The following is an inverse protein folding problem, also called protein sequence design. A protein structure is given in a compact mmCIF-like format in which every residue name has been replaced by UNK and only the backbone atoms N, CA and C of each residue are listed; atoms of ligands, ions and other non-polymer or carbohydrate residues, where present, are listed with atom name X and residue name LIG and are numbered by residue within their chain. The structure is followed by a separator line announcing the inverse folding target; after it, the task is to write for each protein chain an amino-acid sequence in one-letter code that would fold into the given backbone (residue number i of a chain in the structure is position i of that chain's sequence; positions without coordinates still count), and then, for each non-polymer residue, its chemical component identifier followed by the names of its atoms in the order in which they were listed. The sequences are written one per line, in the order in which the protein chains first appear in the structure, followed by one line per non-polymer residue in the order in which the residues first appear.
data_IF_400703027284
#
_entry.id   IF_400703027284
#
_cell.length_a   1.000
_cell.length_b   1.000
_cell.length_c   1.000
_cell.angle_alpha   90.00
_cell.angle_beta   90.00
_cell.angle_gamma   90.00
#
_symmetry.space_group_name_H-M   'P 1'
#
loop_
_entity.id
_entity.type
_entity.pdbx_description
1 polymer ?
#
# COMPACT_ATOMS: atom_id res chain seq x y z
N UNK A 1 -31.33 -53.79 42.28
CA UNK A 1 -31.27 -51.99 41.70
C UNK A 1 -30.37 -51.31 41.94
N UNK A 2 -29.45 -52.65 42.55
CA UNK A 2 -27.69 -51.80 42.29
C UNK A 2 -27.12 -51.20 41.25
N UNK A 3 -27.15 -52.54 39.82
CA UNK A 3 -26.15 -52.24 38.46
C UNK A 3 -27.34 -51.04 37.58
N UNK A 4 -28.32 -50.28 38.38
CA UNK A 4 -28.96 -49.32 36.88
C UNK A 4 -28.38 -48.38 37.94
N UNK A 5 -27.98 -47.46 39.29
CA UNK A 5 -27.13 -46.75 40.02
C UNK A 5 -25.63 -46.57 39.08
N UNK A 6 -25.18 -47.88 39.39
CA UNK A 6 -23.43 -47.78 38.72
C UNK A 6 -23.65 -47.77 37.37
N UNK A 7 -24.74 -48.32 36.38
CA UNK A 7 -24.69 -47.65 35.00
C UNK A 7 -24.97 -46.06 35.23
N UNK A 8 -25.74 -45.55 35.78
CA UNK A 8 -26.19 -44.29 35.49
C UNK A 8 -24.86 -43.33 35.81
N UNK A 9 -23.96 -43.56 36.82
CA UNK A 9 -23.12 -42.96 37.31
C UNK A 9 -22.02 -43.05 36.50
N UNK A 10 -21.20 -44.14 35.87
CA UNK A 10 -20.54 -44.39 34.54
C UNK A 10 -20.87 -43.38 33.21
N UNK A 11 -22.17 -43.52 33.49
CA UNK A 11 -22.82 -43.09 32.33
C UNK A 11 -22.45 -41.12 32.34
N UNK A 12 -23.07 -40.73 33.63
CA UNK A 12 -22.64 -39.34 33.49
C UNK A 12 -20.99 -39.14 33.56
N UNK A 13 -20.57 -39.87 34.32
CA UNK A 13 -18.74 -39.70 34.12
C UNK A 13 -18.32 -39.77 32.98
N UNK A 14 -19.01 -40.40 31.79
CA UNK A 14 -19.01 -40.55 30.51
C UNK A 14 -19.16 -38.91 29.67
N UNK A 15 -20.24 -38.32 29.92
CA UNK A 15 -21.04 -37.48 29.45
C UNK A 15 -19.81 -36.41 29.89
N UNK A 16 -19.49 -36.08 31.32
CA UNK A 16 -18.56 -35.01 31.64
C UNK A 16 -17.07 -35.05 31.32
N UNK A 17 -16.79 -36.70 30.83
CA UNK A 17 -15.64 -36.75 29.96
C UNK A 17 -15.60 -35.84 28.31
N UNK A 18 -16.73 -36.29 27.92
CA UNK A 18 -16.75 -35.56 26.55
C UNK A 18 -17.01 -34.21 26.57
N UNK A 19 -18.00 -33.40 27.68
CA UNK A 19 -17.80 -32.47 27.73
C UNK A 19 -16.13 -31.81 27.92
N UNK A 20 -15.58 -32.34 28.88
CA UNK A 20 -14.42 -31.95 28.94
C UNK A 20 -13.50 -31.99 27.72
N UNK A 21 -13.54 -32.96 26.97
CA UNK A 21 -12.83 -33.01 25.87
C UNK A 21 -13.37 -31.85 25.06
N UNK A 22 -14.43 -32.12 24.62
CA UNK A 22 -15.29 -30.82 23.86
C UNK A 22 -14.72 -29.06 24.48
N UNK A 23 -14.65 -29.29 25.12
CA UNK A 23 -14.33 -27.56 25.96
C UNK A 23 -12.63 -27.58 25.86
N UNK A 24 -11.48 -28.45 25.61
CA UNK A 24 -9.88 -28.47 25.25
C UNK A 24 -10.33 -28.35 23.94
N UNK A 25 -10.97 -28.79 22.92
CA UNK A 25 -10.99 -28.83 21.68
C UNK A 25 -11.29 -27.12 21.15
N UNK A 26 -12.14 -26.66 21.63
CA UNK A 26 -12.71 -25.20 21.44
C UNK A 26 -11.74 -24.16 22.08
N UNK A 27 -11.10 -24.58 23.00
CA UNK A 27 -9.79 -23.52 23.88
C UNK A 27 -8.72 -23.83 22.86
N UNK A 28 -8.35 -24.60 22.20
CA UNK A 28 -7.45 -24.95 21.04
C UNK A 28 -8.00 -24.13 20.15
N UNK A 29 -9.11 -24.17 19.51
CA UNK A 29 -9.34 -23.82 18.47
C UNK A 29 -9.33 -22.20 18.30
N UNK A 30 -10.21 -21.43 19.59
CA UNK A 30 -9.94 -20.20 19.65
C UNK A 30 -8.63 -19.65 19.96
N UNK A 31 -7.56 -20.17 20.85
CA UNK A 31 -6.32 -20.10 20.82
C UNK A 31 -5.31 -20.09 19.46
N UNK A 32 -5.95 -21.02 18.43
CA UNK A 32 -5.13 -21.30 17.17
C UNK A 32 -5.36 -19.77 16.17
N UNK A 33 -6.75 -19.15 16.00
CA UNK A 33 -7.66 -18.52 15.71
C UNK A 33 -6.63 -17.04 16.56
N UNK A 34 -6.60 -16.88 17.58
CA UNK A 34 -5.68 -15.47 17.79
C UNK A 34 -4.52 -15.53 16.93
N UNK A 35 -4.10 -16.87 17.16
CA UNK A 35 -2.64 -16.18 16.43
C UNK A 35 -2.40 -16.26 14.65
N UNK A 36 -3.23 -17.18 14.15
CA UNK A 36 -3.72 -16.81 12.81
C UNK A 36 -4.26 -15.58 11.83
N UNK A 37 -5.12 -15.67 12.60
CA UNK A 37 -6.07 -13.59 12.19
C UNK A 37 -4.98 -12.60 12.16
N UNK A 38 -3.86 -11.99 12.93
CA UNK A 38 -3.37 -11.34 12.96
C UNK A 38 -1.81 -11.64 11.79
N UNK A 39 -1.37 -12.81 11.58
CA UNK A 39 -1.06 -13.23 10.86
C UNK A 39 -1.08 -13.02 9.44
N UNK A 40 -2.52 -13.63 8.62
CA UNK A 40 -3.00 -13.35 7.66
C UNK A 40 -3.25 -11.90 7.14
N UNK A 41 -3.46 -11.51 8.31
CA UNK A 41 -3.77 -9.28 7.97
C UNK A 41 -2.57 -8.93 7.68
N UNK A 42 -1.37 -8.91 8.56
CA UNK A 42 0.00 -8.79 8.10
C UNK A 42 0.12 -9.06 6.78
N UNK A 43 0.18 -10.00 6.31
CA UNK A 43 0.80 -11.40 5.27
C UNK A 43 -0.20 -10.16 4.04
N UNK A 44 -1.11 -9.80 4.02
CA UNK A 44 -2.54 -9.67 3.37
C UNK A 44 -1.54 -7.78 3.27
N UNK A 45 -1.34 -7.14 4.14
CA UNK A 45 -0.61 -5.52 4.16
C UNK A 45 0.95 -5.43 3.72
N UNK A 46 1.40 -6.35 3.82
CA UNK A 46 2.48 -6.74 2.94
C UNK A 46 2.76 -6.72 1.80
N UNK A 47 1.75 -7.84 1.41
CA UNK A 47 1.84 -7.85 -0.46
C UNK A 47 1.03 -6.73 -0.84
N UNK A 48 -0.20 -5.85 -0.21
CA UNK A 48 -0.24 -4.90 -1.22
C UNK A 48 0.45 -3.39 -0.91
N UNK A 49 1.02 -3.21 0.24
CA UNK A 49 1.77 -2.20 0.47
C UNK A 49 3.09 -2.53 -0.33
N UNK A 50 3.28 -3.57 -0.45
CA UNK A 50 4.78 -3.81 -1.21
C UNK A 50 4.66 -3.45 -2.67
N UNK A 51 3.43 -3.99 -3.67
CA UNK A 51 3.12 -3.27 -4.79
C UNK A 51 2.48 -1.51 -4.68
N UNK A 52 1.85 -1.52 -3.93
CA UNK A 52 1.94 0.38 -3.91
C UNK A 52 3.50 0.70 -3.72
N UNK A 53 4.14 0.34 -3.05
CA UNK A 53 5.46 0.83 -2.42
C UNK A 53 6.39 1.04 -4.09
N UNK A 54 6.11 -0.04 -4.87
CA UNK A 54 6.46 -0.30 -6.05
C UNK A 54 6.31 0.79 -7.32
N UNK A 55 4.92 0.84 -7.04
CA UNK A 55 4.18 2.01 -8.65
C UNK A 55 4.74 3.40 -7.68
N UNK A 56 4.74 3.70 -6.32
CA UNK A 56 4.97 4.80 -5.92
C UNK A 56 6.69 5.38 -6.09
N UNK A 57 7.81 4.75 -6.72
CA UNK A 57 9.06 4.38 -6.57
C UNK A 57 9.51 4.44 -8.10
N UNK A 58 8.70 3.67 -8.94
CA UNK A 58 8.77 3.97 -10.36
C UNK A 58 8.36 4.92 -10.92
N UNK A 59 7.27 5.54 -10.13
CA UNK A 59 6.70 7.51 -10.80
C UNK A 59 7.97 8.47 -10.22
N UNK A 60 8.02 8.33 -9.13
CA UNK A 60 8.91 9.11 -7.92
C UNK A 60 10.19 9.21 -9.46
N UNK A 61 10.92 8.12 -9.20
CA UNK A 61 11.95 7.63 -10.19
C UNK A 61 11.82 8.52 -11.57
N UNK A 62 10.76 8.72 -12.16
CA UNK A 62 10.81 8.71 -13.21
C UNK A 62 10.32 10.49 -13.74
N UNK A 63 9.44 10.46 -12.43
CA UNK A 63 9.40 12.36 -12.24
C UNK A 63 10.71 13.03 -12.01
N UNK A 64 11.54 12.49 -11.18
CA UNK A 64 12.88 12.96 -10.89
C UNK A 64 13.40 13.30 -12.13
N UNK A 65 13.96 11.99 -12.74
CA UNK A 65 14.37 11.90 -14.26
C UNK A 65 14.30 13.27 -14.94
N UNK A 66 12.70 13.17 -15.56
CA UNK A 66 12.09 14.53 -16.16
C UNK A 66 12.64 15.47 -15.74
N UNK A 67 12.25 15.97 -14.05
CA UNK A 67 12.87 16.90 -13.56
C UNK A 67 14.64 17.46 -13.84
N UNK A 68 15.42 16.50 -13.46
CA UNK A 68 16.70 16.74 -13.69
C UNK A 68 17.05 17.28 -15.28
N UNK A 69 16.55 16.42 -16.24
CA UNK A 69 16.79 16.59 -17.42
C UNK A 69 15.87 17.98 -18.28
N UNK A 70 14.77 18.44 -17.91
CA UNK A 70 14.28 19.78 -18.49
C UNK A 70 15.55 20.91 -17.78
N UNK A 71 15.72 20.36 -16.17
CA UNK A 71 16.43 21.43 -15.44
C UNK A 71 17.94 21.44 -15.97
N UNK A 72 18.87 20.34 -16.95
CA UNK A 72 20.19 20.57 -17.53
C UNK A 72 19.66 21.38 -19.02
N UNK A 73 18.42 20.91 -19.87
CA UNK A 73 18.01 21.61 -21.14
C UNK A 73 17.94 23.05 -20.52
N UNK A 74 17.35 23.51 -19.34
CA UNK A 74 17.10 25.10 -18.94
C UNK A 74 18.62 25.82 -18.54
N UNK A 75 19.85 25.18 -17.97
CA UNK A 75 20.84 25.82 -17.54
C UNK A 75 21.68 25.89 -19.22
N UNK A 76 21.45 25.02 -20.28
CA UNK A 76 22.27 25.10 -21.56
C UNK A 76 21.39 26.29 -21.92
N UNK A 77 20.30 26.20 -22.19
CA UNK A 77 20.18 27.76 -22.85
C UNK A 77 20.56 28.78 -22.13
N UNK A 78 20.36 28.94 -20.65
CA UNK A 78 21.16 30.25 -20.01
C UNK A 78 22.70 30.36 -20.41
N UNK A 79 23.35 29.09 -20.34
CA UNK A 79 24.73 29.33 -20.98
C UNK A 79 25.18 29.74 -22.56
N UNK A 80 23.91 29.47 -23.42
CA UNK A 80 23.90 29.73 -24.36
C UNK A 80 23.97 31.88 -24.80
N UNK A 81 22.96 31.43 -23.57
CA UNK A 81 22.44 33.24 -23.66
C UNK A 81 21.57 33.69 -24.86
N UNK A 82 20.38 32.42 -24.84
CA UNK A 82 19.69 32.67 -25.75
C UNK A 82 18.43 33.15 -25.34
N UNK A 83 17.77 34.23 -26.21
CA UNK A 83 17.06 35.00 -26.30
C UNK A 83 15.39 34.79 -25.53
N UNK A 84 14.84 34.67 -24.60
CA UNK A 84 14.01 34.26 -23.79
C UNK A 84 12.43 35.15 -24.88
N UNK A 85 11.66 34.46 -25.20
CA UNK A 85 10.18 35.23 -25.63
C UNK A 85 9.53 35.81 -24.92
N UNK A 86 9.34 37.15 -24.73
CA UNK A 86 7.98 37.66 -24.05
C UNK A 86 6.56 37.69 -24.36
N UNK A 87 6.35 36.84 -25.20
CA UNK A 87 5.35 36.68 -25.56
C UNK A 87 4.22 35.33 -24.99
N UNK A 88 3.03 35.34 -24.41
CA UNK A 88 2.37 34.55 -23.94
C UNK A 88 2.88 33.85 -22.48
N UNK A 89 3.38 34.78 -21.44
CA UNK A 89 3.38 34.36 -19.96
C UNK A 89 4.67 33.29 -19.96
N UNK A 90 5.81 33.07 -20.83
CA UNK A 90 6.76 32.15 -21.36
C UNK A 90 7.91 33.48 -20.41
N UNK A 91 8.36 33.37 -19.45
CA UNK A 91 9.52 34.49 -19.01
C UNK A 91 10.51 33.16 -18.52
N UNK A 92 11.48 33.65 -18.62
CA UNK A 92 12.75 33.15 -17.34
C UNK A 92 12.22 32.30 -16.26
N UNK A 93 12.01 33.84 -15.62
CA UNK A 93 11.39 33.57 -14.36
C UNK A 93 10.33 32.78 -14.14
N UNK A 94 9.17 32.80 -14.86
CA UNK A 94 8.18 31.67 -15.13
C UNK A 94 8.46 30.74 -15.24
N UNK A 95 8.89 30.42 -16.30
CA UNK A 95 10.00 28.71 -16.66
C UNK A 95 10.72 28.06 -15.35
N UNK A 96 11.26 28.49 -14.69
CA UNK A 96 11.99 28.25 -13.25
C UNK A 96 11.05 28.28 -12.02
N UNK A 97 10.06 29.12 -11.85
CA UNK A 97 9.17 28.86 -10.85
C UNK A 97 8.11 27.40 -11.47
N UNK A 98 7.99 27.15 -12.53
CA UNK A 98 7.07 25.76 -12.86
C UNK A 98 8.06 24.47 -13.00
N UNK A 99 9.41 24.48 -13.44
CA UNK A 99 10.40 23.61 -12.63
C UNK A 99 10.16 23.52 -11.18
N UNK A 100 10.35 24.57 -10.66
CA UNK A 100 9.70 23.72 -9.00
C UNK A 100 8.64 23.51 -8.47
N UNK A 101 7.54 23.23 -9.40
CA UNK A 101 6.24 22.79 -9.20
C UNK A 101 6.69 21.67 -9.75
N UNK A 102 7.06 21.34 -10.32
CA UNK A 102 7.55 19.86 -10.47
C UNK A 102 8.41 19.16 -9.97
N UNK A 103 9.01 19.96 -9.10
CA UNK A 103 9.92 19.10 -8.18
C UNK A 103 9.33 19.05 -6.93
N UNK A 104 8.60 19.74 -6.50
CA UNK A 104 7.28 19.67 -5.25
C UNK A 104 6.94 18.66 -5.77
N UNK A 105 6.22 18.01 -7.09
CA UNK A 105 5.37 17.21 -6.73
C UNK A 105 5.89 15.53 -7.22
N UNK A 106 7.57 16.01 -7.28
CA UNK A 106 8.46 14.43 -7.43
C UNK A 106 9.09 14.23 -5.92
N UNK A 107 8.70 15.67 -4.95
CA UNK A 107 9.14 15.39 -3.72
C UNK A 107 7.70 14.65 -2.81
N UNK A 108 6.94 15.06 -3.15
CA UNK A 108 5.50 14.37 -2.56
C UNK A 108 5.65 13.04 -2.91
N UNK A 109 5.48 12.38 -4.29
CA UNK A 109 5.57 11.08 -4.28
C UNK A 109 6.56 10.73 -3.64
N UNK A 110 7.89 10.89 -3.30
CA UNK A 110 8.75 10.53 -2.32
C UNK A 110 8.73 10.61 -1.13
N UNK A 111 7.83 11.30 -0.54
CA UNK A 111 7.34 11.48 0.97
C UNK A 111 5.92 10.34 0.86
N UNK A 112 5.10 9.86 0.19
CA UNK A 112 4.60 9.08 -0.39
C UNK A 112 5.10 7.57 0.11
N UNK A 113 5.88 7.33 -0.69
CA UNK A 113 6.70 6.24 -1.01
C UNK A 113 7.54 6.01 0.85
N UNK A 114 8.19 7.00 1.12
CA UNK A 114 8.85 6.85 2.20
C UNK A 114 7.80 5.94 3.21
N UNK A 115 6.14 6.34 3.12
CA UNK A 115 5.53 6.52 4.12
C UNK A 115 4.80 4.93 3.79
N UNK A 116 4.57 4.66 2.71
CA UNK A 116 4.47 3.04 2.35
C UNK A 116 5.23 2.16 2.67
N UNK A 117 6.68 2.46 2.60
CA UNK A 117 7.72 1.64 2.73
C UNK A 117 7.71 1.19 4.83
N UNK A 118 7.30 2.38 5.36
CA UNK A 118 6.83 2.41 6.76
C UNK A 118 6.16 1.37 7.02
N UNK A 119 4.72 1.15 6.77
CA UNK A 119 3.33 0.16 6.47
C UNK A 119 4.16 -1.43 6.18
N UNK A 120 5.18 -1.65 5.13
CA UNK A 120 5.29 -2.63 5.06
C UNK A 120 6.38 -3.25 6.21
N UNK A 121 7.28 -2.10 6.61
CA UNK A 121 8.25 -2.66 7.74
C UNK A 121 7.62 -3.28 9.05
N UNK A 122 6.53 -2.24 9.48
CA UNK A 122 5.95 -2.70 10.42
C UNK A 122 5.33 -4.36 10.75
N UNK A 123 4.84 -4.42 9.77
CA UNK A 123 3.77 -5.53 9.82
C UNK A 123 5.02 -7.30 9.60
N UNK A 124 5.72 -6.66 9.07
CA UNK A 124 7.12 -7.47 8.19
C UNK A 124 7.65 -7.93 9.81
N UNK A 125 8.05 -6.59 10.69
CA UNK A 125 8.38 -6.94 11.78
C UNK A 125 7.73 -7.64 12.80
N UNK A 126 6.63 -7.35 13.11
CA UNK A 126 5.39 -8.05 13.67
C UNK A 126 5.68 -9.81 13.42
N UNK A 127 5.39 -10.24 11.89
CA UNK A 127 5.68 -11.44 11.81
C UNK A 127 6.67 -12.20 12.25
N UNK A 128 7.97 -11.24 12.02
CA UNK A 128 9.24 -12.09 12.30
C UNK A 128 9.72 -12.37 13.99
N UNK A 129 9.11 -11.33 15.03
CA UNK A 129 9.01 -11.18 16.50
C UNK A 129 8.04 -12.13 16.58
N UNK A 130 7.00 -12.75 15.96
CA UNK A 130 6.02 -13.98 15.80
C UNK A 130 6.59 -15.14 15.56
N UNK A 131 6.65 -15.26 14.81
CA UNK A 131 7.25 -16.63 13.86
C UNK A 131 8.70 -17.06 14.91
N UNK A 132 9.69 -15.84 15.59
CA UNK A 132 10.43 -15.91 16.56
C UNK A 132 10.00 -16.79 17.89
N UNK A 133 9.27 -15.78 18.49
CA UNK A 133 8.07 -16.24 20.10
C UNK A 133 7.43 -17.81 19.59
N UNK A 134 6.98 -18.30 18.44
CA UNK A 134 6.20 -19.39 18.16
C UNK A 134 7.25 -20.52 17.89
N UNK A 135 8.47 -20.50 17.44
CA UNK A 135 9.72 -21.14 17.26
C UNK A 135 10.08 -21.76 18.62
N UNK A 136 10.68 -20.14 19.49
CA UNK A 136 10.68 -21.10 21.12
C UNK A 136 9.41 -21.47 21.36
N UNK A 137 9.05 -21.58 21.63
CA UNK A 137 7.22 -21.86 22.64
C UNK A 137 7.24 -23.52 21.79
N UNK A 138 7.54 -23.59 21.39
CA UNK A 138 7.46 -25.20 20.75
C UNK A 138 7.97 -26.17 22.25
N UNK A 139 8.02 -25.37 22.99
CA UNK A 139 8.31 -25.54 24.32
C UNK A 139 7.08 -25.69 25.68
N UNK A 140 6.04 -25.71 25.24
CA UNK A 140 5.21 -25.88 26.07
C UNK A 140 4.69 -23.86 26.90
N UNK A 141 5.52 -23.56 26.40
CA UNK A 141 5.21 -21.93 27.00
C UNK A 141 4.30 -21.11 26.54
N UNK A 142 3.44 -20.85 27.50
CA UNK A 142 2.60 -19.69 26.83
C UNK A 142 3.45 -17.87 26.32
N UNK A 143 2.89 -18.15 25.89
CA UNK A 143 3.65 -16.77 25.21
C UNK A 143 2.54 -15.59 26.42
N UNK A 144 3.81 -14.35 26.35
CA UNK A 144 3.56 -13.27 27.38
C UNK A 144 2.53 -12.53 26.94
N UNK A 145 1.89 -12.25 27.81
CA UNK A 145 0.68 -11.05 27.30
C UNK A 145 0.98 -10.12 27.03
N UNK A 146 2.08 -9.38 26.93
CA UNK A 146 2.75 -8.17 26.67
C UNK A 146 2.71 -8.33 25.27
N UNK A 147 3.90 -9.56 24.61
CA UNK A 147 3.82 -9.66 23.45
C UNK A 147 2.42 -10.05 22.54
N UNK A 148 1.64 -10.57 22.87
CA UNK A 148 0.29 -11.25 22.58
C UNK A 148 -0.28 -9.68 22.27
N UNK A 149 -0.23 -8.19 23.18
CA UNK A 149 -1.28 -7.44 23.10
C UNK A 149 -0.71 -6.82 21.49
N UNK A 150 0.91 -6.64 21.92
CA UNK A 150 1.40 -5.88 20.52
C UNK A 150 1.25 -6.89 19.07
N UNK A 151 1.40 -8.24 19.42
CA UNK A 151 0.72 -9.02 17.99
C UNK A 151 -0.58 -8.27 17.53
N UNK A 152 -1.40 -8.10 18.51
CA UNK A 152 -3.03 -7.58 17.61
C UNK A 152 -3.35 -6.21 17.63
N UNK A 153 -2.13 -5.44 17.71
CA UNK A 153 -2.71 -3.89 17.93
C UNK A 153 -1.30 -3.46 16.87
N UNK A 154 -0.31 -4.24 16.58
CA UNK A 154 0.44 -4.06 15.70
C UNK A 154 -0.47 -4.26 13.87
N UNK A 155 -0.99 -4.93 13.68
CA UNK A 155 -1.64 -4.96 12.46
C UNK A 155 -3.12 -4.10 12.08
N UNK A 156 -3.77 -4.21 13.36
CA UNK A 156 -4.42 -3.14 13.79
C UNK A 156 -3.97 -1.49 13.07
N UNK A 157 -2.88 -1.00 14.00
CA UNK A 157 -2.30 0.10 13.77
C UNK A 157 -1.71 0.07 12.09
N UNK A 158 -1.44 -0.95 11.70
CA UNK A 158 -1.15 -0.62 10.07
C UNK A 158 -2.05 -0.43 9.22
N UNK A 159 -3.58 -0.88 9.44
CA UNK A 159 -4.30 -0.94 9.18
C UNK A 159 -5.15 0.36 8.85
N UNK A 160 -5.31 1.39 10.12
CA UNK A 160 -5.28 2.74 10.33
C UNK A 160 -4.19 3.15 9.64
N UNK A 161 -3.16 2.91 9.84
CA UNK A 161 -2.36 3.88 8.80
C UNK A 161 -2.35 3.99 7.18
N UNK A 162 -2.47 2.38 6.69
CA UNK A 162 -2.76 2.29 5.35
C UNK A 162 -4.38 3.40 5.33
N UNK A 163 -5.36 3.48 6.18
CA UNK A 163 -6.61 4.05 5.93
C UNK A 163 -5.83 5.85 5.26
N UNK A 164 -5.39 6.19 6.56
CA UNK A 164 -4.71 7.05 6.69
C UNK A 164 -4.14 8.16 5.47
N UNK A 165 -2.96 6.98 4.72
CA UNK A 165 -2.00 7.24 3.29
C UNK A 165 -3.51 6.96 2.43
N UNK A 166 -4.11 6.27 2.40
CA UNK A 166 -5.43 6.36 1.39
C UNK A 166 -5.85 7.74 0.72
N UNK A 167 -6.09 8.26 2.40
CA UNK A 167 -6.37 9.58 2.35
C UNK A 167 -5.27 10.57 2.02
N UNK A 168 -4.43 10.70 2.07
CA UNK A 168 -3.49 11.28 1.76
C UNK A 168 -2.94 11.38 0.45
N UNK A 169 -3.11 9.87 -0.03
CA UNK A 169 -2.68 9.89 -1.87
C UNK A 169 -3.85 10.46 -2.20
N UNK A 170 -5.20 10.03 -2.15
CA UNK A 170 -6.61 11.11 -2.88
C UNK A 170 -6.40 12.71 -2.69
N UNK A 171 -5.35 12.89 -1.77
CA UNK A 171 -5.94 14.60 -1.40
C UNK A 171 -4.96 14.89 -1.99
N UNK A 172 -3.60 14.23 -1.97
CA UNK A 172 -2.51 15.12 -2.11
C UNK A 172 -1.78 15.01 -3.98
N UNK A 173 -2.44 14.09 -4.51
CA UNK A 173 -1.85 13.73 -6.00
C UNK A 173 -3.00 13.60 -6.62
N UNK A 174 -4.47 13.72 -6.47
CA UNK A 174 -5.29 13.82 -7.58
C UNK A 174 -5.71 14.97 -7.91
N UNK A 175 -5.28 15.98 -7.05
CA UNK A 175 -5.36 17.62 -7.22
C UNK A 175 -4.49 18.11 -8.03
N UNK A 176 -3.82 17.70 -8.23
CA UNK A 176 -1.71 18.03 -8.98
C UNK A 176 -1.67 17.49 -10.09
N UNK A 177 -2.15 16.13 -10.52
CA UNK A 177 -2.38 15.23 -11.83
C UNK A 177 -2.35 16.37 -13.01
N UNK A 178 -3.59 17.19 -12.90
CA UNK A 178 -3.48 18.44 -14.03
C UNK A 178 -2.83 19.34 -13.87
N UNK A 179 -2.62 19.89 -13.27
CA UNK A 179 -1.31 21.26 -13.21
C UNK A 179 -0.42 20.60 -13.39
N UNK A 180 0.64 19.50 -12.85
CA UNK A 180 1.79 18.97 -13.11
C UNK A 180 1.69 18.92 -15.02
N UNK A 181 0.68 18.21 -15.12
CA UNK A 181 1.01 17.87 -16.88
C UNK A 181 0.85 18.71 -17.39
N UNK A 182 0.43 20.47 -17.00
CA UNK A 182 0.22 21.61 -18.31
C UNK A 182 1.30 22.29 -17.51
N UNK A 183 2.03 21.75 -16.31
CA UNK A 183 3.50 23.06 -16.26
C UNK A 183 4.55 21.79 -17.00
N UNK A 184 4.29 20.03 -16.91
CA UNK A 184 5.55 19.67 -18.16
C UNK A 184 5.54 20.51 -19.27
N UNK A 185 4.87 19.95 -20.21
CA UNK A 185 4.16 21.16 -21.14
C UNK A 185 4.62 21.89 -21.52
N UNK A 186 4.15 23.42 -20.77
CA UNK A 186 4.70 24.88 -20.93
C UNK A 186 6.12 24.46 -20.71
N UNK A 187 6.94 23.69 -19.87
CA UNK A 187 7.98 24.30 -19.64
C UNK A 187 8.81 23.54 -21.15
N UNK A 188 8.48 22.36 -21.48
CA UNK A 188 9.14 21.84 -22.87
C UNK A 188 8.87 22.29 -23.64
N UNK A 189 8.07 22.74 -23.95
CA UNK A 189 7.39 23.94 -25.19
C UNK A 189 8.04 24.95 -24.83
N UNK A 190 8.45 25.79 -24.02
CA UNK A 190 9.04 26.97 -23.86
C UNK A 190 10.60 26.72 -24.60
N UNK A 191 11.20 26.07 -23.36
CA UNK A 191 12.52 25.12 -23.73
C UNK A 191 13.22 24.71 -25.34
N UNK A 192 11.89 24.17 -25.91
CA UNK A 192 11.95 23.66 -27.32
C UNK A 192 12.27 25.16 -28.49
N UNK A 193 11.29 25.86 -27.67
CA UNK A 193 11.12 27.26 -28.85
C UNK A 193 12.76 28.22 -28.67
N UNK A 194 13.61 27.95 -27.48
CA UNK A 194 14.63 28.93 -27.33
C UNK A 194 15.89 27.98 -27.74
N UNK A 195 15.76 26.97 -27.32
CA UNK A 195 16.94 25.91 -27.80
C UNK A 195 16.72 25.29 -28.80
N UNK A 196 16.03 24.77 -30.14
CA UNK A 196 15.48 23.18 -30.50
C UNK A 196 16.64 22.48 -30.32
N UNK A 197 17.85 22.62 -30.86
CA UNK A 197 18.93 21.65 -30.92
C UNK A 197 18.93 20.66 -29.66
N UNK A 198 18.85 21.84 -28.54
CA UNK A 198 18.94 20.33 -27.24
C UNK A 198 17.81 19.49 -26.82
N UNK A 199 16.81 19.46 -28.17
CA UNK A 199 15.95 18.32 -28.29
C UNK A 199 15.94 17.04 -28.25
N UNK A 200 17.42 16.89 -29.16
CA UNK A 200 17.84 15.48 -29.50
C UNK A 200 18.11 14.48 -27.76
N UNK A 201 18.41 15.23 -26.99
CA UNK A 201 19.18 14.72 -25.81
C UNK A 201 17.40 13.75 -24.92
N UNK A 202 16.31 15.19 -25.02
CA UNK A 202 15.31 14.49 -24.26
C UNK A 202 14.64 13.87 -25.21
N UNK A 203 14.53 13.59 -26.64
CA UNK A 203 14.18 12.79 -27.43
C UNK A 203 14.68 10.77 -27.48
N UNK A 204 16.11 11.29 -27.05
CA UNK A 204 16.66 9.69 -27.07
C UNK A 204 16.59 9.34 -25.30
N UNK A 205 16.24 10.07 -24.46
CA UNK A 205 16.42 9.78 -22.80
C UNK A 205 14.46 9.29 -22.82
N UNK A 206 13.85 10.18 -23.32
CA UNK A 206 12.51 9.33 -23.35
C UNK A 206 11.77 8.44 -24.29
N UNK A 207 12.97 8.00 -25.64
CA UNK A 207 12.57 7.58 -26.64
C UNK A 207 11.75 8.01 -27.18
N UNK A 208 11.49 9.64 -27.70
CA UNK A 208 10.18 10.41 -27.91
C UNK A 208 10.19 11.15 -28.97
N UNK A 209 9.27 11.50 -29.57
CA UNK A 209 9.88 13.05 -30.76
C UNK A 209 9.10 13.95 -30.56
N UNK A 210 9.47 15.46 -30.92
CA UNK A 210 8.56 16.14 -30.13
C UNK A 210 7.99 16.91 -31.74
N UNK A 211 8.63 17.00 -32.62
CA UNK A 211 7.83 17.11 -34.15
C UNK A 211 7.32 15.63 -34.93
N UNK A 212 6.70 15.36 -35.38
CA UNK A 212 5.81 14.19 -36.44
C UNK A 212 6.48 13.58 -37.18
N UNK A 213 8.12 13.24 -37.15
CA UNK A 213 8.57 12.46 -37.98
C UNK A 213 7.87 11.60 -38.73
N UNK A 214 8.47 11.21 -40.02
CA UNK A 214 7.86 10.00 -39.97
C UNK A 214 7.65 8.51 -39.86
N UNK A 215 9.27 8.71 -38.51
CA UNK A 215 9.55 7.72 -37.58
C UNK A 215 8.52 7.31 -36.44
N UNK A 216 8.85 5.78 -36.38
CA UNK A 216 7.79 5.23 -35.39
C UNK A 216 7.76 5.41 -34.21
N UNK A 217 8.33 6.57 -33.28
CA UNK A 217 8.36 6.55 -31.87
C UNK A 217 7.30 7.85 -32.18
N UNK A 218 6.70 7.18 -30.05
CA UNK A 218 5.49 8.51 -29.84
C UNK A 218 5.91 9.65 -29.98
N UNK A 219 4.42 10.53 -29.72
CA UNK A 219 4.95 12.00 -29.47
C UNK A 219 5.61 12.18 -27.78
N UNK A 220 6.62 13.08 -28.17
CA UNK A 220 6.80 14.03 -26.04
C UNK A 220 6.02 14.06 -25.50
N UNK A 221 5.06 14.77 -26.22
CA UNK A 221 3.71 14.86 -25.13
C UNK A 221 3.01 14.01 -24.22
N UNK A 222 2.67 13.19 -25.21
CA UNK A 222 2.36 12.13 -24.22
C UNK A 222 3.10 11.16 -23.56
N UNK A 223 4.40 10.74 -23.72
CA UNK A 223 5.48 10.39 -23.36
C UNK A 223 5.71 11.12 -21.90
N UNK A 224 6.01 12.13 -21.58
CA UNK A 224 5.90 13.26 -20.92
C UNK A 224 5.08 13.10 -19.88
N UNK A 225 4.09 13.27 -20.31
CA UNK A 225 2.60 13.52 -19.51
C UNK A 225 1.91 12.06 -18.79
N UNK A 226 3.32 10.59 -19.34
CA UNK A 226 2.82 9.25 -18.79
C UNK A 226 3.62 9.47 -17.52
N UNK A 227 4.64 10.22 -17.55
CA UNK A 227 5.33 10.12 -16.43
C UNK A 227 4.57 10.64 -15.02
N UNK A 228 3.25 11.66 -15.13
CA UNK A 228 2.70 12.11 -14.05
C UNK A 228 1.46 10.49 -13.93
N UNK A 229 1.63 10.18 -12.76
CA UNK A 229 0.65 9.07 -11.85
C UNK A 229 -0.74 9.48 -12.82
N UNK A 230 -1.45 8.87 -13.52
CA UNK A 230 -2.90 8.28 -13.72
C UNK A 230 -3.32 8.33 -12.96
N UNK A 231 -5.20 8.70 -12.98
CA UNK A 231 -5.66 8.62 -12.33
C UNK A 231 -6.19 7.17 -11.98
N UNK A 232 -6.45 6.52 -12.66
CA UNK A 232 -6.67 5.32 -12.51
C UNK A 232 -5.47 4.29 -12.03
N UNK A 233 -4.29 4.60 -11.92
CA UNK A 233 -2.59 4.24 -11.21
C UNK A 233 -2.91 4.62 -9.79
N UNK A 234 -3.84 5.85 -9.38
CA UNK A 234 -4.36 6.41 -8.02
C UNK A 234 -5.24 5.57 -7.42
N UNK A 235 -6.16 5.22 -8.42
CA UNK A 235 -7.12 4.33 -8.20
C UNK A 235 -7.24 3.30 -7.67
N UNK A 236 -5.85 2.76 -8.64
CA UNK A 236 -5.65 1.27 -8.27
C UNK A 236 -4.73 1.02 -6.63
N UNK A 237 -3.68 2.06 -6.54
CA UNK A 237 -3.60 2.28 -5.47
C UNK A 237 -4.41 2.46 -3.86
N UNK A 238 -5.16 3.18 -4.36
CA UNK A 238 -6.23 3.26 -3.44
C UNK A 238 -7.27 2.02 -3.16
N UNK A 239 -7.38 1.41 -4.03
CA UNK A 239 -7.98 0.05 -4.11
C UNK A 239 -6.84 -0.97 -2.87
N UNK A 240 -5.77 -1.03 -3.23
CA UNK A 240 -4.43 -1.68 -2.28
C UNK A 240 -4.70 -1.24 -1.27
N UNK A 241 -4.86 -0.27 -0.96
CA UNK A 241 -5.46 0.12 1.13
C UNK A 241 -6.34 -0.10 1.51
N UNK A 242 -7.48 -0.11 0.49
CA UNK A 242 -8.82 -1.01 0.82
C UNK A 242 -9.31 -2.34 0.99
N UNK A 243 -8.92 -3.31 0.05
CA UNK A 243 -8.17 -4.75 0.10
C UNK A 243 -8.12 -5.27 1.93
N UNK A 244 -7.12 -4.65 2.13
CA UNK A 244 -6.59 -5.44 3.29
C UNK A 244 -7.58 -5.08 4.56
N UNK A 245 -7.87 -3.77 4.70
CA UNK A 245 -9.20 -3.66 5.33
C UNK A 245 -10.53 -4.48 5.40
N UNK A 246 -11.22 -4.62 4.10
CA UNK A 246 -12.15 -5.15 4.08
C UNK A 246 -12.11 -6.81 3.78
N UNK A 247 -10.75 -7.19 3.93
CA UNK A 247 -10.73 -8.27 4.29
C UNK A 247 -10.71 -8.79 5.74
N UNK A 248 -9.84 -7.88 6.56
CA UNK A 248 -9.74 -8.08 7.93
C UNK A 248 -11.26 -7.78 8.65
N UNK A 249 -11.99 -7.09 8.12
CA UNK A 249 -13.58 -7.36 8.65
C UNK A 249 -14.14 -8.56 8.43
N UNK A 250 -13.80 -8.79 6.85
CA UNK A 250 -14.31 -10.19 6.91
C UNK A 250 -14.20 -11.51 7.98
N UNK A 251 -13.17 -11.37 7.70
CA UNK A 251 -11.91 -12.52 8.78
C UNK A 251 -12.71 -12.47 10.03
N UNK A 252 -13.07 -11.18 10.26
CA UNK A 252 -13.06 -11.15 12.06
C UNK A 252 -14.55 -11.19 11.46
N UNK A 253 -15.33 -10.73 11.30
CA UNK A 253 -17.10 -11.36 11.16
C UNK A 253 -17.50 -12.96 11.22
N UNK A 254 -16.57 -13.60 9.97
CA UNK A 254 -16.70 -14.97 9.82
C UNK A 254 -16.11 -15.56 10.91
N UNK A 255 -15.43 -15.24 11.56
CA UNK A 255 -14.80 -15.53 12.93
C UNK A 255 -16.12 -15.47 14.14
N UNK A 256 -16.95 -14.41 14.30
CA UNK A 256 -17.40 -14.58 15.26
C UNK A 256 -19.17 -14.92 15.05
N UNK A 257 -19.32 -15.09 13.61
CA UNK A 257 -20.12 -16.00 13.33
C UNK A 257 -20.05 -17.72 13.87
N UNK A 258 -18.26 -18.06 13.24
CA UNK A 258 -18.61 -19.46 13.30
C UNK A 258 -18.51 -19.78 14.99
N UNK A 259 -18.39 -18.82 15.89
CA UNK A 259 -18.21 -19.13 17.30
C UNK A 259 -19.08 -19.45 17.77
N UNK A 260 -20.81 -18.93 17.16
CA UNK A 260 -22.35 -18.63 18.09
C UNK A 260 -22.85 -19.86 17.37
N UNK A 261 -22.85 -21.07 16.10
CA UNK A 261 -23.41 -21.72 15.68
C UNK A 261 -23.09 -23.39 16.12
N UNK A 262 -22.19 -23.52 16.72
CA UNK A 262 -21.84 -24.88 16.61
C UNK A 262 -22.39 -25.12 18.24
N UNK A 263 -21.96 -24.23 19.32
CA UNK A 263 -22.70 -24.66 20.80
C UNK A 263 -24.25 -24.55 20.58
N UNK A 264 -25.03 -23.89 19.87
CA UNK A 264 -26.65 -24.12 19.92
C UNK A 264 -27.27 -25.77 19.67
N UNK A 265 -26.68 -26.16 18.71
CA UNK A 265 -26.91 -27.85 18.24
C UNK A 265 -27.08 -29.35 19.18
N UNK A 266 -26.25 -28.95 20.25
CA UNK A 266 -26.31 -29.48 21.60
C UNK A 266 -26.59 -29.09 22.43
N UNK A 267 -26.84 -28.15 22.88
CA UNK A 267 -27.79 -27.88 23.80
C UNK A 267 -29.13 -27.87 23.25
N UNK A 268 -29.96 -27.67 22.18
CA UNK A 268 -31.25 -28.12 22.02
C UNK A 268 -31.34 -29.79 22.25
N UNK A 269 -30.62 -30.19 22.13
CA UNK A 269 -31.01 -32.09 22.32
C UNK A 269 -30.46 -32.76 24.17
N UNK A 270 -30.42 -31.67 24.44
CA UNK A 270 -29.85 -32.02 25.98
C UNK A 270 -31.33 -31.79 26.97
N UNK A 271 -32.70 -30.83 26.18
CA UNK A 271 -34.11 -30.41 26.89
C UNK A 271 -35.00 -31.12 26.27
N UNK A 272 -34.83 -32.87 25.79
CA UNK A 272 -35.86 -33.39 25.43
C UNK A 272 -35.59 -35.00 26.32
#
# INVERSE_FOLDING_TARGET
MNNNKEKGEKLENHINEFIKIAEKRDLKKKRKCIFIIPAIICCLLIVCQTINSIYLVNYAYNMRQLYLELGLYFNNSLFRNDSWPEKNNNSMSKTIERLSEIDMYQESLWKLFVSEILEVILPFICLIVFGYEIALNKINRKIGYKILVVYISCPILTLILSLAQACMVGVTLSKQIFPVRYVINRVSMTLLHIYPEGRSNLEIIFNCEFYDSVDKLPPCSGVLHDQVMPMSGINFMLLLHIIPFICSIYIIIHQLKSTNVEHLFLYVLEKK
#
